data_IF_386705968819
#
_entry.id   IF_386705968819
#
_cell.length_a   1.000
_cell.length_b   1.000
_cell.length_c   1.000
_cell.angle_alpha   90.00
_cell.angle_beta   90.00
_cell.angle_gamma   90.00
#
_symmetry.space_group_name_H-M   'P 1'
#
loop_
_entity.id
_entity.type
_entity.pdbx_description
1 polymer ?
#
# COMPACT_ATOMS: atom_id res chain seq x y z
N UNK A 1 24.22 -0.69 -72.57
CA UNK A 1 24.72 -0.90 -70.93
C UNK A 1 24.76 0.66 -70.29
N UNK A 2 24.00 1.74 -70.79
CA UNK A 2 23.88 2.89 -70.91
C UNK A 2 22.98 3.36 -70.17
N UNK A 3 21.35 2.73 -70.61
CA UNK A 3 20.29 3.14 -69.87
C UNK A 3 19.82 2.05 -68.42
N UNK A 4 20.72 1.07 -68.54
CA UNK A 4 21.43 0.17 -66.88
C UNK A 4 21.63 1.17 -66.18
N UNK A 5 22.60 2.24 -66.67
CA UNK A 5 23.58 3.16 -65.70
C UNK A 5 22.68 3.98 -65.01
N UNK A 6 22.13 4.92 -65.84
CA UNK A 6 20.86 5.54 -65.63
C UNK A 6 19.59 5.46 -64.56
N UNK A 7 19.26 4.39 -64.68
CA UNK A 7 17.78 3.04 -64.03
C UNK A 7 18.58 2.82 -62.93
N UNK A 8 19.99 3.05 -62.38
CA UNK A 8 20.45 2.36 -61.35
C UNK A 8 20.88 3.78 -60.84
N UNK A 9 21.24 5.10 -61.43
CA UNK A 9 21.37 6.26 -60.94
C UNK A 9 20.00 6.87 -60.07
N UNK A 10 19.01 6.49 -60.86
CA UNK A 10 17.60 7.06 -60.63
C UNK A 10 17.21 5.93 -59.15
N UNK A 11 17.32 5.15 -59.32
CA UNK A 11 16.37 3.83 -58.24
C UNK A 11 17.08 3.96 -57.01
N UNK A 12 18.13 4.37 -57.05
CA UNK A 12 19.16 4.09 -55.56
C UNK A 12 19.45 4.94 -54.64
N UNK A 13 18.75 6.32 -55.30
CA UNK A 13 18.61 7.57 -54.29
C UNK A 13 17.21 7.80 -54.17
N UNK A 14 16.42 7.16 -54.94
CA UNK A 14 14.63 7.08 -54.12
C UNK A 14 14.45 6.18 -53.72
N UNK A 15 15.27 4.79 -53.59
CA UNK A 15 15.31 4.01 -52.58
C UNK A 15 15.49 4.16 -51.10
N UNK A 16 16.43 4.95 -51.40
CA UNK A 16 17.23 5.35 -50.18
C UNK A 16 16.26 6.18 -49.67
N UNK A 17 15.63 7.11 -49.97
CA UNK A 17 14.35 8.57 -49.63
C UNK A 17 13.57 7.79 -48.89
N UNK A 18 12.31 6.69 -49.95
CA UNK A 18 11.74 6.03 -49.33
C UNK A 18 12.28 5.30 -48.11
N UNK A 19 13.34 4.15 -47.70
CA UNK A 19 13.54 3.40 -46.46
C UNK A 19 13.66 4.60 -45.91
N UNK A 20 14.57 5.49 -45.97
CA UNK A 20 14.57 6.63 -44.57
C UNK A 20 12.99 7.60 -44.13
N UNK A 21 12.25 7.71 -45.09
CA UNK A 21 10.94 7.95 -44.63
C UNK A 21 10.20 6.81 -44.00
N UNK A 22 10.36 5.70 -44.46
CA UNK A 22 9.65 4.65 -43.71
C UNK A 22 10.48 4.32 -42.12
N UNK A 23 11.58 4.45 -41.68
CA UNK A 23 12.57 4.40 -40.58
C UNK A 23 12.02 5.63 -39.63
N UNK A 24 12.44 6.98 -40.09
CA UNK A 24 11.81 7.87 -39.30
C UNK A 24 10.29 8.23 -39.20
N UNK A 25 9.22 7.39 -39.71
CA UNK A 25 7.89 7.20 -40.00
C UNK A 25 8.18 6.33 -38.34
N UNK A 26 8.49 5.02 -38.34
CA UNK A 26 8.27 3.74 -37.39
C UNK A 26 8.82 4.71 -35.83
N UNK A 27 10.16 4.83 -35.95
CA UNK A 27 10.65 5.65 -34.89
C UNK A 27 10.18 6.22 -34.07
N UNK A 28 9.26 7.68 -35.18
CA UNK A 28 8.48 8.25 -34.28
C UNK A 28 7.13 7.73 -34.01
N UNK A 29 7.05 6.90 -34.46
CA UNK A 29 5.42 6.07 -34.14
C UNK A 29 5.48 4.89 -32.92
N UNK A 30 6.60 4.46 -32.68
CA UNK A 30 7.36 3.81 -31.17
C UNK A 30 7.20 5.12 -30.39
N UNK A 31 7.76 6.02 -30.77
CA UNK A 31 8.38 7.07 -29.50
C UNK A 31 7.07 7.08 -29.01
N UNK A 32 5.83 8.15 -30.19
CA UNK A 32 4.51 7.97 -29.63
C UNK A 32 3.73 7.39 -28.61
N UNK A 33 4.10 6.05 -29.77
CA UNK A 33 2.99 5.01 -28.26
C UNK A 33 4.12 4.51 -26.88
N UNK A 34 4.95 4.60 -26.60
CA UNK A 34 5.98 4.52 -25.35
C UNK A 34 5.60 5.80 -24.68
N UNK A 35 5.21 7.22 -25.16
CA UNK A 35 5.02 7.99 -24.43
C UNK A 35 3.81 7.85 -23.82
N UNK A 36 2.78 7.70 -24.75
CA UNK A 36 1.01 7.54 -24.22
C UNK A 36 1.11 6.64 -23.28
N UNK A 37 1.87 5.21 -23.74
CA UNK A 37 1.57 4.15 -22.59
C UNK A 37 2.33 4.84 -21.33
N UNK A 38 3.53 5.27 -20.97
CA UNK A 38 4.46 5.94 -19.90
C UNK A 38 3.27 6.78 -19.31
N UNK A 39 2.48 7.88 -19.92
CA UNK A 39 1.72 8.84 -19.43
C UNK A 39 0.71 8.38 -19.03
N UNK A 40 -0.41 7.13 -19.59
CA UNK A 40 -1.48 6.50 -18.96
C UNK A 40 -0.81 5.71 -17.52
N UNK A 41 0.03 4.84 -18.05
CA UNK A 41 0.44 4.56 -16.27
C UNK A 41 0.96 5.53 -15.16
N UNK A 42 1.39 6.66 -15.74
CA UNK A 42 1.51 7.77 -14.89
C UNK A 42 -0.21 8.01 -14.08
N UNK A 43 -1.07 8.55 -14.72
CA UNK A 43 -2.29 8.50 -14.61
C UNK A 43 -2.89 8.10 -13.71
N UNK A 44 -2.81 6.46 -14.24
CA UNK A 44 -3.20 5.28 -12.87
C UNK A 44 -2.74 5.44 -11.94
N UNK A 45 -0.89 5.50 -11.86
CA UNK A 45 -0.70 5.50 -10.59
C UNK A 45 -0.51 6.71 -9.72
N UNK A 46 -0.87 7.91 -10.32
CA UNK A 46 -1.31 9.13 -9.30
C UNK A 46 -2.69 8.87 -8.93
N UNK A 47 -3.77 8.03 -9.36
CA UNK A 47 -5.22 7.87 -9.06
C UNK A 47 -5.07 6.76 -8.10
N UNK A 48 -4.36 5.69 -8.38
CA UNK A 48 -4.16 4.68 -6.92
C UNK A 48 -3.56 5.79 -5.80
N UNK A 49 -2.34 6.32 -6.29
CA UNK A 49 -1.77 7.17 -4.96
C UNK A 49 -2.76 7.86 -4.27
N UNK A 50 -3.94 8.84 -5.31
CA UNK A 50 -4.75 9.68 -4.58
C UNK A 50 -5.68 9.33 -3.41
N UNK A 51 -6.51 7.75 -3.81
CA UNK A 51 -6.99 7.00 -3.69
C UNK A 51 -6.42 6.38 -2.02
N UNK A 52 -5.30 6.01 -1.98
CA UNK A 52 -4.66 5.58 -1.02
C UNK A 52 -4.33 6.39 -0.15
N UNK A 53 -4.02 7.95 -0.31
CA UNK A 53 -4.02 8.51 0.43
C UNK A 53 -5.20 8.99 1.28
N UNK A 54 -6.41 9.16 0.66
CA UNK A 54 -7.68 9.74 1.14
C UNK A 54 -8.37 8.99 2.20
N UNK A 55 -8.35 7.20 2.10
CA UNK A 55 -8.01 6.44 2.94
C UNK A 55 -7.68 6.85 3.83
N UNK A 56 -6.17 6.72 4.04
CA UNK A 56 -5.50 6.74 5.21
C UNK A 56 -6.25 8.09 6.07
N UNK A 57 -6.02 9.26 5.34
CA UNK A 57 -6.49 10.25 6.33
C UNK A 57 -7.76 10.30 6.97
N UNK A 58 -8.89 9.41 6.56
CA UNK A 58 -9.94 8.96 7.13
C UNK A 58 -9.72 8.12 8.41
N UNK A 59 -9.25 7.00 7.80
CA UNK A 59 -8.32 6.31 8.73
C UNK A 59 -7.91 6.54 10.22
N UNK A 60 -7.01 7.55 9.60
CA UNK A 60 -6.04 8.41 10.58
C UNK A 60 -7.08 9.41 11.42
N UNK A 61 -8.14 9.70 10.88
CA UNK A 61 -9.40 10.29 11.80
C UNK A 61 -10.17 9.43 12.88
N UNK A 62 -10.46 7.94 12.07
CA UNK A 62 -11.25 7.14 12.80
C UNK A 62 -10.49 6.33 14.08
N UNK A 63 -9.18 6.62 13.51
CA UNK A 63 -8.50 6.46 15.07
C UNK A 63 -8.11 7.32 16.25
N UNK A 64 -7.94 8.62 15.66
CA UNK A 64 -8.02 9.67 16.36
C UNK A 64 -9.44 9.80 17.13
N UNK A 65 -10.77 9.49 16.52
CA UNK A 65 -11.80 9.49 17.32
C UNK A 65 -12.37 8.35 18.22
N UNK A 66 -11.75 7.23 17.70
CA UNK A 66 -11.48 6.39 18.87
C UNK A 66 -10.82 6.15 20.45
N UNK A 67 -9.36 7.07 19.99
CA UNK A 67 -8.66 7.32 21.09
C UNK A 67 -9.39 8.56 21.89
N UNK A 68 -9.94 9.10 21.26
CA UNK A 68 -10.70 10.58 22.13
C UNK A 68 -11.67 9.35 23.06
N UNK A 69 -12.52 8.56 22.23
CA UNK A 69 -13.72 8.00 23.32
C UNK A 69 -12.73 6.93 24.22
N UNK A 70 -11.70 7.07 24.09
CA UNK A 70 -11.30 6.34 25.28
C UNK A 70 -11.34 6.89 26.66
N UNK A 71 -10.03 8.19 26.13
CA UNK A 71 -9.65 9.01 26.94
C UNK A 71 -10.76 9.50 27.65
N UNK A 72 -11.97 9.50 27.11
CA UNK A 72 -13.33 10.62 27.38
C UNK A 72 -13.82 9.03 28.70
N UNK A 73 -13.93 7.89 28.49
CA UNK A 73 -14.40 6.75 28.95
C UNK A 73 -13.84 6.33 30.58
N UNK A 74 -12.21 6.64 30.28
CA UNK A 74 -11.56 6.52 31.39
C UNK A 74 -11.57 7.82 32.39
N UNK A 75 -11.96 9.18 31.30
CA UNK A 75 -11.60 10.54 32.33
C UNK A 75 -9.80 10.60 32.45
N UNK A 76 -9.01 10.31 31.40
CA UNK A 76 -7.79 10.56 31.72
C UNK A 76 -7.62 11.25 30.57
N UNK A 77 -5.89 11.89 30.50
CA UNK A 77 -5.14 12.78 29.88
C UNK A 77 -4.35 11.88 29.11
N UNK A 78 -4.05 12.03 28.08
CA UNK A 78 -3.22 11.49 27.09
C UNK A 78 -1.36 11.24 27.88
N UNK A 79 -1.13 11.73 28.36
CA UNK A 79 -0.40 11.55 29.22
C UNK A 79 -0.12 10.32 30.36
N UNK A 80 -1.54 10.24 30.44
CA UNK A 80 -1.71 9.22 31.66
C UNK A 80 -2.11 7.83 30.76
N UNK A 81 -2.78 7.63 29.53
CA UNK A 81 -2.95 6.34 28.31
C UNK A 81 -1.51 6.41 28.31
N UNK A 82 -0.18 7.01 27.77
CA UNK A 82 0.57 6.38 27.70
C UNK A 82 1.29 5.80 28.75
N UNK A 83 0.81 5.77 30.07
CA UNK A 83 1.46 4.80 31.47
C UNK A 83 0.60 3.81 31.49
N UNK A 84 -0.94 3.93 30.80
CA UNK A 84 -2.49 2.97 31.13
C UNK A 84 -1.94 1.19 30.16
N UNK A 85 -1.29 0.50 30.55
CA UNK A 85 -1.46 -0.43 29.88
C UNK A 85 -3.19 -1.15 29.47
N UNK A 86 -3.70 -1.30 30.40
CA UNK A 86 -5.19 -1.37 30.53
C UNK A 86 -5.98 -0.58 29.42
N UNK A 87 -5.93 0.56 29.17
CA UNK A 87 -6.37 1.64 28.66
C UNK A 87 -5.58 1.24 26.75
N UNK A 88 -4.93 1.37 26.82
CA UNK A 88 -3.94 0.93 25.51
C UNK A 88 -4.27 -0.17 24.87
N UNK A 89 -4.46 -1.52 25.56
CA UNK A 89 -4.90 -2.99 25.47
C UNK A 89 -6.89 -2.40 24.22
N UNK A 90 -7.31 -1.73 25.86
CA UNK A 90 -9.06 -1.37 24.87
C UNK A 90 -9.07 -0.53 23.96
N UNK A 91 -8.07 0.28 23.71
CA UNK A 91 -8.13 1.18 22.09
C UNK A 91 -7.57 -0.12 21.02
N UNK A 92 -6.52 -0.65 21.34
CA UNK A 92 -6.33 -1.73 20.41
C UNK A 92 -7.09 -2.63 19.98
N UNK A 93 -8.10 -3.17 20.79
CA UNK A 93 -8.96 -3.82 20.54
C UNK A 93 -10.58 -3.37 19.75
N UNK A 94 -10.26 -1.95 19.95
CA UNK A 94 -11.44 -1.38 19.34
C UNK A 94 -11.14 -0.85 18.30
N UNK A 95 -9.62 -0.87 17.65
CA UNK A 95 -9.48 -0.18 16.55
C UNK A 95 -9.00 -1.60 15.59
N UNK A 96 -9.06 -2.56 15.87
CA UNK A 96 -8.05 -3.99 15.83
C UNK A 96 -9.15 -4.20 14.45
N UNK A 97 -10.80 -4.57 14.28
CA UNK A 97 -11.22 -4.96 13.63
C UNK A 97 -11.40 -3.79 12.66
N UNK A 98 -11.11 -2.30 12.54
CA UNK A 98 -10.82 -1.43 11.38
C UNK A 98 -9.89 -1.73 11.34
N UNK A 99 -8.74 -1.99 11.65
CA UNK A 99 -7.62 -2.41 10.98
C UNK A 99 -7.64 -3.09 9.58
N UNK A 100 -8.36 -4.43 10.32
CA UNK A 100 -8.65 -5.53 9.75
C UNK A 100 -9.16 -5.61 8.45
N UNK A 101 -10.52 -4.61 8.52
CA UNK A 101 -10.94 -3.97 7.47
C UNK A 101 -10.27 -2.97 6.32
N UNK A 102 -9.40 -2.32 6.99
CA UNK A 102 -8.56 -1.71 5.66
C UNK A 102 -7.94 -2.33 4.82
N UNK A 103 -7.31 -3.78 5.77
CA UNK A 103 -6.52 -4.59 4.74
C UNK A 103 -7.65 -5.38 3.83
N UNK A 104 -8.17 -5.51 4.36
CA UNK A 104 -9.62 -6.23 3.63
C UNK A 104 -10.05 -5.40 2.06
N UNK A 105 -9.97 -3.84 2.23
CA UNK A 105 -10.72 -3.47 1.14
C UNK A 105 -9.74 -2.07 0.62
N UNK A 106 -8.31 -2.37 1.38
CA UNK A 106 -7.00 -1.91 0.39
C UNK A 106 -6.06 -2.99 -0.72
N UNK A 107 -5.39 -2.48 -1.32
CA UNK A 107 -4.50 -3.30 -1.98
C UNK A 107 -3.30 -3.25 -0.87
N UNK A 108 -3.51 -2.93 0.04
CA UNK A 108 -2.39 -2.93 1.27
C UNK A 108 -2.01 -4.18 1.71
N UNK A 109 -0.87 -4.53 1.99
CA UNK A 109 0.16 -6.15 2.59
C UNK A 109 0.14 -6.24 3.81
N UNK A 110 -0.09 -5.13 4.77
CA UNK A 110 -0.33 -4.98 5.93
C UNK A 110 -0.49 -3.45 6.77
N UNK A 111 -0.43 -3.81 7.96
CA UNK A 111 -0.98 -3.08 9.24
C UNK A 111 -0.47 -3.47 10.51
N UNK A 112 -0.05 -2.09 10.96
CA UNK A 112 0.78 -2.33 11.87
C UNK A 112 0.31 -1.17 12.77
N UNK A 113 0.12 -1.16 14.14
CA UNK A 113 -0.33 0.17 15.05
C UNK A 113 1.26 -0.51 16.20
N UNK A 114 1.69 0.52 16.77
CA UNK A 114 2.47 0.45 17.81
C UNK A 114 2.15 1.87 18.71
N UNK A 115 1.82 1.47 20.22
CA UNK A 115 1.47 2.55 20.86
C UNK A 115 2.63 3.23 21.47
N UNK A 116 3.14 4.08 22.04
CA UNK A 116 4.60 4.44 22.69
C UNK A 116 4.10 4.48 23.98
N UNK A 117 5.39 4.10 24.77
CA UNK A 117 5.53 4.15 26.22
C UNK A 117 6.45 5.09 26.43
N UNK A 118 6.49 5.40 27.93
CA UNK A 118 7.63 6.58 28.35
C UNK A 118 8.42 5.90 28.54
N UNK A 119 8.92 4.18 28.00
CA UNK A 119 10.04 3.38 28.22
C UNK A 119 11.31 3.71 27.08
N UNK A 120 12.15 3.87 27.48
CA UNK A 120 13.10 3.62 26.41
C UNK A 120 12.59 2.67 24.74
N UNK A 121 13.04 2.81 23.89
CA UNK A 121 12.76 2.15 23.00
C UNK A 121 13.41 1.17 22.12
N UNK A 122 14.42 1.44 23.53
CA UNK A 122 15.63 0.12 22.79
C UNK A 122 15.35 -1.39 23.39
N UNK A 123 14.31 -1.37 24.06
CA UNK A 123 14.02 -2.52 25.09
C UNK A 123 13.06 -3.28 24.77
N UNK A 124 13.14 -4.33 24.09
CA UNK A 124 12.09 -5.03 22.86
C UNK A 124 11.46 -5.94 23.85
N UNK A 125 9.93 -5.62 23.45
CA UNK A 125 8.75 -6.59 24.49
C UNK A 125 8.08 -5.41 25.16
N UNK A 126 8.32 -4.25 25.06
CA UNK A 126 7.79 -3.29 26.02
C UNK A 126 6.66 -2.26 25.55
N UNK A 127 6.06 -3.16 24.26
CA UNK A 127 5.29 -1.95 23.74
C UNK A 127 3.81 -2.88 23.22
N UNK A 128 2.67 -2.05 24.01
CA UNK A 128 1.39 -2.64 23.08
C UNK A 128 1.50 -2.37 21.99
N UNK A 129 0.90 -3.06 20.66
CA UNK A 129 0.69 -2.66 19.47
C UNK A 129 0.02 -3.97 18.75
N UNK A 130 0.11 -3.86 17.54
CA UNK A 130 -0.31 -5.18 16.36
C UNK A 130 0.44 -4.74 15.20
N UNK A 131 0.49 -5.92 14.76
CA UNK A 131 0.98 -6.27 13.31
C UNK A 131 0.22 -7.35 11.91
N UNK A 132 -0.91 -6.96 12.20
CA UNK A 132 -1.15 -7.84 11.10
C UNK A 132 -0.82 -7.67 9.05
N UNK A 133 -0.55 -9.13 8.82
CA UNK A 133 -0.50 -9.12 7.21
C UNK A 133 -1.44 -9.98 6.28
N UNK A 134 -1.77 -9.38 5.23
CA UNK A 134 -2.31 -9.84 4.27
C UNK A 134 -1.23 -11.11 3.46
N UNK A 135 -2.06 -12.34 3.71
CA UNK A 135 -0.67 -13.28 2.71
C UNK A 135 -0.88 -13.05 1.42
N UNK A 136 -2.35 -12.83 0.68
CA UNK A 136 -3.01 -12.57 -0.76
C UNK A 136 -3.51 -11.46 -1.19
N UNK A 137 -2.80 -10.21 -0.89
CA UNK A 137 -3.66 -9.04 -0.80
C UNK A 137 -3.91 -9.06 -2.31
N UNK A 138 -4.22 -9.74 -3.50
CA UNK A 138 -4.84 -10.02 -4.83
C UNK A 138 -6.00 -10.71 -4.51
N UNK A 139 -5.85 -11.42 -3.57
CA UNK A 139 -7.45 -12.71 -3.21
C UNK A 139 -8.35 -11.77 -2.10
N UNK A 140 -9.39 -10.87 -2.73
CA UNK A 140 -10.05 -10.83 -1.06
C UNK A 140 -11.08 -11.68 -1.07
N UNK A 141 -10.48 -12.73 0.59
CA UNK A 141 -11.52 -13.62 0.64
C UNK A 141 -12.46 -12.77 1.87
N UNK A 142 -13.49 -13.03 2.28
CA UNK A 142 -14.36 -12.66 2.73
C UNK A 142 -14.46 -13.07 4.20
N UNK A 143 -13.68 -14.33 4.11
CA UNK A 143 -12.77 -14.51 5.67
C UNK A 143 -11.46 -14.27 5.66
N UNK A 144 -11.60 -14.15 7.30
CA UNK A 144 -9.90 -13.37 7.59
C UNK A 144 -8.67 -14.55 7.40
N UNK A 145 -9.25 -15.59 6.67
CA UNK A 145 -8.14 -16.78 6.72
C UNK A 145 -6.67 -16.77 5.54
N UNK A 146 -7.05 -15.56 5.23
CA UNK A 146 -5.51 -14.67 4.25
C UNK A 146 -4.95 -14.07 5.41
N UNK A 147 -5.42 -13.52 6.56
CA UNK A 147 -4.73 -12.86 6.99
C UNK A 147 -4.12 -13.07 8.31
N UNK A 148 -2.46 -12.59 8.63
CA UNK A 148 -1.81 -13.34 9.91
C UNK A 148 -1.73 -12.13 10.44
N UNK A 149 -1.87 -12.54 12.01
CA UNK A 149 -1.58 -11.52 13.01
C UNK A 149 0.38 -12.32 13.18
N UNK A 150 1.32 -11.45 12.85
CA UNK A 150 2.33 -11.45 13.08
C UNK A 150 3.07 -11.28 14.31
N UNK A 151 2.24 -10.02 14.74
CA UNK A 151 2.60 -9.66 16.31
C UNK A 151 1.18 -8.76 17.26
N UNK A 152 0.91 -9.12 18.26
CA UNK A 152 -0.40 -9.17 18.91
C UNK A 152 -0.61 -10.19 20.00
N UNK A 153 -1.68 -9.60 20.67
CA UNK A 153 -2.29 -10.24 21.86
C UNK A 153 -3.18 -11.47 21.18
N UNK A 154 -3.12 -12.84 22.09
CA UNK A 154 -3.94 -13.87 21.65
C UNK A 154 -5.22 -13.51 22.02
N UNK A 155 -5.91 -12.17 22.83
CA UNK A 155 -7.20 -11.80 22.21
C UNK A 155 -7.59 -11.37 21.12
N UNK A 156 -6.99 -10.65 20.56
CA UNK A 156 -7.15 -9.98 19.10
C UNK A 156 -7.09 -10.92 17.97
N UNK A 157 -6.20 -12.27 18.07
CA UNK A 157 -6.01 -12.92 16.90
C UNK A 157 -7.42 -13.75 17.58
N UNK A 158 -8.17 -14.14 18.44
CA UNK A 158 -9.53 -15.16 18.91
C UNK A 158 -10.44 -14.50 18.49
N UNK A 159 -10.45 -13.22 18.69
CA UNK A 159 -11.76 -12.37 18.67
C UNK A 159 -12.08 -12.23 17.05
N UNK A 160 -11.16 -12.26 16.22
CA UNK A 160 -11.18 -12.35 14.41
C UNK A 160 -10.98 -13.60 13.67
N UNK A 161 -10.51 -14.44 14.53
CA UNK A 161 -9.99 -15.75 14.14
C UNK A 161 -8.87 -15.30 12.98
N UNK A 162 -7.82 -14.78 12.95
CA UNK A 162 -6.65 -14.77 12.68
C UNK A 162 -5.57 -15.43 13.34
N UNK A 163 -4.94 -16.02 12.35
CA UNK A 163 -3.68 -17.05 13.06
C UNK A 163 -2.47 -16.15 13.31
N UNK A 164 -2.57 -16.27 14.97
CA UNK A 164 -1.27 -15.61 15.41
C UNK A 164 0.17 -16.31 15.33
N UNK A 165 1.20 -15.92 14.23
CA UNK A 165 2.65 -16.07 14.59
C UNK A 165 3.14 -16.14 15.83
N UNK A 166 3.96 -14.45 16.62
CA UNK A 166 4.43 -14.31 17.77
C UNK A 166 3.70 -13.32 18.27
N UNK A 167 2.75 -14.23 19.62
CA UNK A 167 2.76 -13.74 20.79
C UNK A 167 3.34 -12.30 21.45
N UNK A 168 2.99 -11.08 21.20
CA UNK A 168 3.28 -9.98 22.40
C UNK A 168 3.48 -10.66 23.57
N UNK A 169 4.79 -10.69 24.08
CA UNK A 169 4.72 -10.97 25.61
C UNK A 169 4.48 -9.70 26.63
N UNK A 170 3.03 -9.71 26.87
CA UNK A 170 2.32 -9.01 28.02
C UNK A 170 3.81 -8.62 28.82
#
# INVERSE_FOLDING_TARGET
PVLIIIFLQGAVPFLTLVFSGIRSGTENSIIGLDSHSIENRKVVLENEMLQRWSGINRESNDLADELTTVLEQHKMEISEFIKSDEAQKEFLENVFEKMVNVLQYSSTTGVFLVLGNDKDMTEAGQYNGFWIRDSDPQMKTASNTDLLLERGSKNLSRNMSISLDTPWST
#
